data_IF_029385905129
#
_entry.id   IF_029385905129
#
_cell.length_a   1.000
_cell.length_b   1.000
_cell.length_c   1.000
_cell.angle_alpha   90.00
_cell.angle_beta   90.00
_cell.angle_gamma   90.00
#
_symmetry.space_group_name_H-M   'P 1'
#
loop_
_entity.id
_entity.type
_entity.pdbx_description
1 polymer ?
#
# COMPACT_ATOMS: atom_id res chain seq x y z
N UNK A 1 -4.63 -15.15 2.68
CA UNK A 1 -4.64 -15.16 4.36
C UNK A 1 -3.76 -14.52 5.09
N UNK A 2 -4.24 -13.58 6.21
CA UNK A 2 -3.23 -13.28 7.17
C UNK A 2 -3.03 -13.18 8.36
N UNK A 3 -2.02 -13.88 8.99
CA UNK A 3 -2.40 -13.91 10.42
C UNK A 3 -2.22 -15.41 10.87
N UNK A 4 -2.17 -16.58 9.46
CA UNK A 4 -1.74 -17.87 9.83
C UNK A 4 -0.61 -18.20 8.91
N UNK A 5 -0.38 -19.12 9.33
CA UNK A 5 0.77 -20.03 8.65
C UNK A 5 0.55 -22.12 8.51
N UNK A 6 -0.01 -22.14 7.07
CA UNK A 6 -0.07 -23.33 7.75
C UNK A 6 1.67 -24.40 7.15
N UNK A 7 1.37 -25.44 8.23
CA UNK A 7 2.78 -26.57 8.02
C UNK A 7 2.39 -28.06 7.72
N UNK A 8 2.99 -28.26 6.64
CA UNK A 8 2.62 -29.64 6.19
C UNK A 8 3.53 -30.45 7.35
N UNK A 9 3.05 -32.10 8.25
CA UNK A 9 3.53 -32.69 8.91
C UNK A 9 2.90 -33.91 8.97
N UNK A 10 3.39 -34.83 9.05
CA UNK A 10 2.85 -36.22 9.56
C UNK A 10 2.64 -36.22 10.96
N UNK A 11 2.74 -35.55 11.71
CA UNK A 11 2.31 -35.56 13.15
C UNK A 11 2.33 -34.03 14.03
N UNK A 12 1.35 -34.15 14.67
CA UNK A 12 1.28 -32.22 15.38
C UNK A 12 2.61 -32.38 16.64
N UNK A 13 2.87 -33.54 16.94
CA UNK A 13 4.31 -32.93 17.83
C UNK A 13 5.14 -32.62 17.32
N UNK A 14 5.62 -32.61 16.00
CA UNK A 14 6.70 -32.26 15.06
C UNK A 14 6.74 -30.37 14.68
N UNK A 15 5.32 -30.36 15.14
CA UNK A 15 4.72 -29.34 14.68
C UNK A 15 5.36 -28.02 15.17
N UNK A 16 4.91 -28.65 16.83
CA UNK A 16 4.85 -28.28 18.22
C UNK A 16 6.52 -27.90 18.39
N UNK A 17 7.41 -28.88 18.18
CA UNK A 17 8.96 -28.90 18.34
C UNK A 17 9.46 -27.72 17.41
N UNK A 18 9.06 -28.10 16.33
CA UNK A 18 9.54 -26.84 15.05
C UNK A 18 9.47 -25.64 15.03
N UNK A 19 8.06 -25.43 15.87
CA UNK A 19 7.78 -24.11 16.32
C UNK A 19 8.00 -23.39 17.52
N UNK A 20 8.40 -24.31 18.32
CA UNK A 20 9.02 -23.95 20.03
C UNK A 20 9.98 -22.61 19.70
N UNK A 21 10.79 -22.44 18.56
CA UNK A 21 11.26 -21.71 19.18
C UNK A 21 11.69 -20.22 18.49
N UNK A 22 10.02 -20.40 17.27
CA UNK A 22 9.91 -18.67 16.27
C UNK A 22 9.02 -18.29 17.44
N UNK A 23 9.70 -17.19 17.39
CA UNK A 23 8.82 -15.73 18.52
C UNK A 23 7.82 -15.42 17.56
N UNK A 24 7.42 -15.39 16.39
CA UNK A 24 6.35 -15.18 15.57
C UNK A 24 4.98 -15.90 15.64
N UNK A 25 5.33 -16.73 16.02
CA UNK A 25 4.44 -17.84 15.51
C UNK A 25 4.02 -18.52 17.19
N UNK A 26 2.72 -18.39 17.57
CA UNK A 26 1.96 -19.20 18.74
C UNK A 26 1.65 -20.55 18.37
N UNK A 27 2.52 -21.03 18.81
CA UNK A 27 2.42 -22.73 18.53
C UNK A 27 1.03 -23.05 19.66
N UNK A 28 0.61 -22.72 20.88
CA UNK A 28 -0.52 -23.14 21.19
C UNK A 28 -1.53 -23.21 20.83
N UNK A 29 -1.66 -22.98 19.64
CA UNK A 29 -2.95 -22.85 18.89
C UNK A 29 -3.33 -23.74 17.61
N UNK A 30 -2.52 -24.32 17.78
CA UNK A 30 -2.29 -25.50 16.41
C UNK A 30 -3.71 -26.61 16.60
N UNK A 31 -4.16 -26.41 15.39
CA UNK A 31 -5.12 -26.62 14.77
C UNK A 31 -5.10 -27.40 12.82
N UNK A 32 -5.70 -28.95 13.53
CA UNK A 32 -5.81 -29.63 12.22
C UNK A 32 -6.58 -29.26 11.09
N UNK A 33 -6.36 -28.89 9.77
CA UNK A 33 -7.24 -28.40 9.05
C UNK A 33 -8.30 -29.39 8.11
N UNK A 34 -9.07 -28.99 8.38
CA UNK A 34 -10.32 -30.45 7.22
C UNK A 34 -9.87 -30.64 6.19
N UNK A 35 -9.76 -31.95 5.89
CA UNK A 35 -9.41 -32.26 4.44
C UNK A 35 -10.02 -31.62 2.94
N UNK A 36 -10.95 -31.53 3.52
CA UNK A 36 -12.12 -30.47 2.39
C UNK A 36 -11.53 -28.92 1.81
N UNK A 37 -10.90 -28.42 3.21
CA UNK A 37 -10.03 -27.28 2.92
C UNK A 37 -9.12 -27.26 2.07
N UNK A 38 -7.96 -28.24 2.39
CA UNK A 38 -6.57 -28.12 2.02
C UNK A 38 -6.26 -27.60 0.85
N UNK A 39 -7.39 -28.51 -0.27
CA UNK A 39 -7.55 -28.38 -2.09
C UNK A 39 -7.51 -26.44 -1.94
N UNK A 40 -8.25 -25.98 -1.03
CA UNK A 40 -8.63 -24.13 -1.24
C UNK A 40 -7.05 -23.20 -0.48
N UNK A 41 -6.73 -24.24 0.06
CA UNK A 41 -5.16 -23.28 0.22
C UNK A 41 -4.16 -23.09 -0.54
N UNK A 42 -4.14 -24.13 -1.36
CA UNK A 42 -3.62 -24.39 -2.22
C UNK A 42 -3.60 -22.98 -3.81
N UNK A 43 -5.08 -22.38 -3.59
CA UNK A 43 -5.64 -21.70 -4.81
C UNK A 43 -4.62 -20.63 -4.54
N UNK A 44 -4.05 -20.51 -5.74
CA UNK A 44 -2.89 -18.92 -6.05
C UNK A 44 -4.15 -18.09 -6.52
N UNK A 45 -4.73 -16.98 -5.44
CA UNK A 45 -5.77 -16.03 -6.21
C UNK A 45 -4.60 -14.95 -7.01
N UNK A 46 -4.17 -15.13 -8.12
CA UNK A 46 -3.52 -14.43 -9.01
C UNK A 46 -4.12 -12.88 -8.79
N UNK A 47 -4.08 -12.01 -7.94
CA UNK A 47 -3.90 -10.68 -8.21
C UNK A 47 -3.55 -10.30 -9.65
N UNK A 48 -4.77 -10.27 -10.39
CA UNK A 48 -3.87 -9.32 -12.07
C UNK A 48 -4.36 -8.31 -11.55
N UNK A 49 -3.69 -7.33 -10.82
CA UNK A 49 -3.31 -5.50 -10.99
C UNK A 49 -2.57 -5.50 -12.27
N UNK A 50 -2.89 -5.84 -13.15
CA UNK A 50 -2.31 -5.57 -14.51
C UNK A 50 -3.09 -4.02 -14.62
N UNK A 51 -2.40 -2.98 -14.41
CA UNK A 51 -2.84 -1.24 -14.41
C UNK A 51 -2.44 -1.25 -16.06
N UNK A 52 -3.76 -0.99 -16.98
CA UNK A 52 -4.23 -0.86 -17.88
C UNK A 52 -3.93 0.71 -18.51
N UNK A 53 -3.72 1.36 -19.44
CA UNK A 53 -3.97 2.32 -19.54
C UNK A 53 -5.43 2.63 -20.06
N UNK A 54 -6.06 3.63 -19.66
CA UNK A 54 -7.12 4.11 -19.71
C UNK A 54 -8.26 3.36 -18.55
N UNK A 55 -7.53 2.72 -17.97
CA UNK A 55 -8.13 2.43 -16.52
C UNK A 55 -8.13 3.37 -15.04
N UNK A 56 -9.37 3.11 -14.59
CA UNK A 56 -9.69 4.13 -13.42
C UNK A 56 -8.68 3.72 -11.99
N UNK A 57 -8.08 4.44 -11.15
CA UNK A 57 -7.66 4.33 -10.14
C UNK A 57 -7.48 5.18 -9.12
N UNK A 58 -7.49 4.38 -7.99
CA UNK A 58 -7.55 5.66 -6.65
C UNK A 58 -6.40 6.13 -6.05
N UNK A 59 -5.80 7.10 -5.98
CA UNK A 59 -4.88 7.36 -4.93
C UNK A 59 -4.92 7.24 -3.80
N UNK A 60 -3.74 6.42 -3.32
CA UNK A 60 -3.71 6.62 -1.86
C UNK A 60 -3.05 6.76 -0.99
N UNK A 61 -2.17 7.55 -1.56
CA UNK A 61 -1.82 8.89 -0.72
C UNK A 61 -1.48 9.99 -0.97
N UNK A 62 -0.56 11.06 -0.31
CA UNK A 62 -0.52 12.53 -1.02
C UNK A 62 -1.93 13.63 -0.80
N UNK A 63 -1.63 14.61 -1.72
CA UNK A 63 -2.80 15.82 -1.40
C UNK A 63 -4.00 15.27 -2.00
N UNK A 64 -3.81 14.47 -2.96
CA UNK A 64 -5.01 13.79 -4.18
C UNK A 64 -5.80 12.45 -3.40
N UNK A 65 -5.41 12.27 -1.97
CA UNK A 65 -5.74 10.99 -1.23
C UNK A 65 -7.39 10.64 -2.16
N UNK A 66 -7.60 9.97 -2.09
CA UNK A 66 -9.02 9.56 -2.26
C UNK A 66 -9.67 9.70 -3.75
N UNK A 67 -8.80 10.66 -4.19
CA UNK A 67 -9.58 11.06 -5.85
C UNK A 67 -9.27 9.73 -6.59
N UNK A 68 -10.29 9.55 -7.84
CA UNK A 68 -10.25 8.89 -8.78
C UNK A 68 -9.61 9.20 -9.51
N UNK A 69 -8.64 8.84 -10.36
CA UNK A 69 -7.76 9.08 -11.67
C UNK A 69 -7.74 7.90 -12.54
N UNK A 70 -7.26 8.76 -13.93
CA UNK A 70 -7.63 8.14 -15.46
C UNK A 70 -6.10 7.49 -15.14
N UNK A 71 -5.93 6.20 -15.79
CA UNK A 71 -4.76 5.69 -16.03
C UNK A 71 -4.17 5.98 -17.61
N UNK A 72 -3.29 6.97 -17.86
CA UNK A 72 -2.99 7.56 -19.37
C UNK A 72 -1.77 6.81 -19.64
N UNK A 73 -0.57 6.74 -18.98
CA UNK A 73 0.34 5.35 -19.10
C UNK A 73 1.28 4.86 -18.04
N UNK A 74 1.54 3.61 -18.68
CA UNK A 74 1.96 2.82 -17.62
C UNK A 74 3.50 2.77 -17.97
N UNK A 75 4.70 3.07 -17.21
CA UNK A 75 5.91 2.32 -16.91
C UNK A 75 5.66 1.42 -16.10
N UNK A 76 6.20 -0.37 -16.55
CA UNK A 76 6.74 -1.28 -16.38
C UNK A 76 7.73 -1.28 -15.99
N UNK A 77 9.05 -0.82 -16.18
CA UNK A 77 9.83 -1.02 -15.71
C UNK A 77 10.03 -0.32 -14.59
N UNK A 78 9.77 1.01 -13.96
CA UNK A 78 9.49 2.04 -12.63
C UNK A 78 8.12 1.13 -11.88
N UNK A 79 7.89 0.68 -12.35
CA UNK A 79 6.34 0.02 -11.62
C UNK A 79 5.77 1.52 -11.46
N UNK A 80 5.81 2.74 -11.96
CA UNK A 80 4.73 3.76 -12.27
C UNK A 80 3.87 3.80 -13.05
N UNK A 81 2.62 4.59 -12.90
CA UNK A 81 1.48 5.15 -13.47
C UNK A 81 1.69 6.50 -13.33
N UNK A 82 1.56 6.66 -14.95
CA UNK A 82 0.84 8.54 -15.10
C UNK A 82 0.19 8.50 -15.36
N UNK A 83 -1.15 9.65 -13.92
CA UNK A 83 -2.11 9.59 -13.81
C UNK A 83 -2.79 10.97 -14.40
N UNK A 84 -4.14 10.96 -14.92
CA UNK A 84 -5.20 12.50 -14.92
C UNK A 84 -5.31 12.52 -14.08
N UNK A 85 -5.59 13.81 -13.16
CA UNK A 85 -5.98 14.18 -11.90
C UNK A 85 -6.77 15.37 -12.15
N UNK A 86 -8.33 15.96 -11.34
CA UNK A 86 -8.38 17.22 -10.96
C UNK A 86 -7.92 17.96 -9.92
N UNK A 87 -7.25 19.17 -10.60
CA UNK A 87 -6.37 19.97 -9.63
C UNK A 87 -7.07 20.58 -8.59
N UNK A 88 -6.91 20.75 -7.64
CA UNK A 88 -7.43 21.03 -6.31
C UNK A 88 -6.66 22.18 -5.68
N UNK A 89 -6.35 23.44 -6.77
CA UNK A 89 -5.35 24.41 -6.20
C UNK A 89 -5.39 25.71 -5.77
N UNK A 90 -5.47 26.14 -4.78
CA UNK A 90 -5.49 27.42 -4.04
C UNK A 90 -4.70 28.46 -4.68
N UNK A 91 -5.56 29.07 -5.73
CA UNK A 91 -4.76 30.22 -6.58
C UNK A 91 -4.14 31.08 -5.48
N UNK A 92 -4.54 31.63 -4.35
CA UNK A 92 -4.94 32.74 -3.65
C UNK A 92 -3.44 32.44 -2.57
N UNK A 93 -3.70 31.26 -2.19
CA UNK A 93 -2.34 30.25 -1.58
C UNK A 93 -0.89 30.30 -1.71
N UNK A 94 -1.19 29.85 -3.35
CA UNK A 94 -0.13 30.21 -3.96
C UNK A 94 0.74 31.43 -4.07
N UNK A 95 -0.32 32.14 -4.63
CA UNK A 95 0.43 33.79 -4.41
C UNK A 95 0.71 34.42 -3.54
N UNK A 96 0.43 34.78 -2.32
CA UNK A 96 0.84 34.72 -0.68
C UNK A 96 2.15 34.36 -0.89
N UNK A 97 2.99 32.48 -1.31
CA UNK A 97 3.52 32.39 -0.83
C UNK A 97 4.78 32.95 -2.19
N UNK A 98 4.69 33.81 -3.25
CA UNK A 98 5.59 34.20 -4.15
C UNK A 98 5.58 35.70 -3.95
N UNK A 99 4.79 36.35 -2.98
CA UNK A 99 4.43 37.79 -2.51
C UNK A 99 6.01 38.46 -2.23
N UNK A 100 6.90 38.82 -2.89
CA UNK A 100 8.02 39.00 -2.46
C UNK A 100 7.48 40.15 -1.04
N UNK A 101 7.58 39.68 -0.03
CA UNK A 101 7.60 40.67 1.15
C UNK A 101 8.26 42.09 1.04
N UNK A 102 8.09 43.01 1.00
CA UNK A 102 8.35 44.49 0.74
C UNK A 102 9.68 44.68 1.87
N UNK A 103 10.94 44.61 1.58
CA UNK A 103 11.96 44.86 2.51
C UNK A 103 11.65 45.69 3.32
N UNK A 104 11.43 45.47 4.53
CA UNK A 104 10.99 46.51 5.66
C UNK A 104 12.39 47.66 5.95
N UNK A 105 12.27 48.86 5.60
CA UNK A 105 13.03 50.12 5.62
C UNK A 105 12.71 50.52 7.15
N UNK A 106 12.77 50.23 8.19
CA UNK A 106 12.67 50.72 9.41
C UNK A 106 13.70 50.13 9.95
N UNK A 107 14.97 50.04 9.67
CA UNK A 107 15.72 49.75 11.02
C UNK A 107 17.00 51.60 10.36
N UNK A 108 16.79 52.61 10.58
CA UNK A 108 17.86 54.01 10.84
C UNK A 108 16.92 54.81 11.59
N UNK A 109 16.99 54.98 12.40
CA UNK A 109 16.72 56.37 13.16
C UNK A 109 17.92 56.58 13.99
N UNK A 110 18.44 57.45 14.00
CA UNK A 110 19.98 57.98 15.67
C UNK A 110 19.02 58.04 17.00
#
# INVERSE_FOLDING_TARGET
>A
VKGFVFVEAEKQSDVVEACHQLADVYYSLVTRVPVNEVSQLLVVRRRYNEVKEGTWARVKSGIYRGDIAQVVAVNNERKRATVKLIPRIDLQALAGKYVIKPFCPLFFSI
#
